data_IF_035677395007
#
_entry.id   IF_035677395007
#
_cell.length_a   1.000
_cell.length_b   1.000
_cell.length_c   1.000
_cell.angle_alpha   90.00
_cell.angle_beta   90.00
_cell.angle_gamma   90.00
#
_symmetry.space_group_name_H-M   'P 1'
#
loop_
_entity.id
_entity.type
_entity.pdbx_description
1 polymer ?
#
# COMPACT_ATOMS: atom_id res chain seq x y z
N UNK A 1 2.09 -45.14 34.93
CA UNK A 1 1.59 -43.87 35.58
C UNK A 1 1.64 -42.99 34.14
N UNK A 2 0.84 -42.06 33.74
CA UNK A 2 0.83 -40.76 32.36
C UNK A 2 1.96 -40.81 32.16
N UNK A 3 1.37 -40.82 30.72
CA UNK A 3 1.83 -40.52 29.17
C UNK A 3 1.83 -38.83 29.33
N UNK A 4 2.80 -38.35 29.19
CA UNK A 4 2.76 -36.55 29.15
C UNK A 4 2.46 -37.15 27.41
N UNK A 5 1.37 -36.46 27.06
CA UNK A 5 1.01 -36.09 25.90
C UNK A 5 1.31 -34.72 25.67
N UNK A 6 2.86 -34.66 24.67
CA UNK A 6 3.17 -33.79 23.77
C UNK A 6 2.13 -33.27 23.08
N UNK A 7 1.11 -32.95 23.23
CA UNK A 7 0.70 -32.30 22.16
C UNK A 7 1.22 -31.27 21.44
N UNK A 8 1.94 -31.81 20.40
CA UNK A 8 2.57 -30.95 19.02
C UNK A 8 1.98 -29.55 18.74
N UNK A 9 2.43 -28.88 19.50
CA UNK A 9 1.42 -27.78 19.36
C UNK A 9 2.35 -26.75 17.60
N UNK A 10 1.71 -27.32 16.70
CA UNK A 10 1.33 -26.93 15.53
C UNK A 10 1.22 -25.64 14.88
N UNK A 11 2.19 -24.52 15.13
CA UNK A 11 2.13 -23.42 14.60
C UNK A 11 1.26 -22.71 13.72
N UNK A 12 0.17 -22.10 13.84
CA UNK A 12 -1.07 -22.08 12.92
C UNK A 12 -0.22 -21.59 11.75
N UNK A 13 -1.18 -21.56 10.36
CA UNK A 13 -0.22 -21.29 9.64
C UNK A 13 0.18 -19.46 9.76
N UNK A 14 -0.82 -18.86 10.39
CA UNK A 14 -0.41 -17.15 10.31
C UNK A 14 0.65 -16.77 10.94
N UNK A 15 0.77 -17.73 12.28
CA UNK A 15 1.98 -17.73 12.91
C UNK A 15 3.18 -17.98 12.74
N UNK A 16 3.12 -19.22 11.53
CA UNK A 16 4.33 -19.25 10.67
C UNK A 16 4.98 -18.45 9.71
N UNK A 17 3.76 -17.66 9.01
CA UNK A 17 3.92 -16.10 7.93
C UNK A 17 4.42 -15.35 9.04
N UNK A 18 3.92 -15.29 10.04
CA UNK A 18 4.67 -13.76 11.08
C UNK A 18 6.17 -13.86 11.58
N UNK A 19 6.10 -15.45 11.43
CA UNK A 19 7.66 -15.51 12.15
C UNK A 19 8.77 -15.18 11.16
N UNK A 20 8.20 -15.32 9.74
CA UNK A 20 8.90 -15.63 8.88
C UNK A 20 8.69 -13.70 8.24
N UNK A 21 7.99 -13.24 8.27
CA UNK A 21 8.02 -11.43 8.18
C UNK A 21 9.33 -11.10 9.14
N UNK A 22 8.95 -11.33 10.47
CA UNK A 22 10.23 -11.30 11.21
C UNK A 22 11.56 -11.54 10.95
N UNK A 23 11.78 -12.29 10.48
CA UNK A 23 13.34 -12.88 9.82
C UNK A 23 13.31 -12.24 8.45
N UNK A 24 12.43 -11.70 7.83
CA UNK A 24 13.12 -10.96 6.79
C UNK A 24 12.56 -9.60 6.79
N UNK A 25 12.48 -8.84 7.98
CA UNK A 25 12.62 -7.50 8.15
C UNK A 25 13.45 -7.49 9.18
N UNK A 26 13.97 -8.72 9.67
CA UNK A 26 15.59 -8.87 11.01
C UNK A 26 16.83 -8.89 9.61
N UNK A 27 16.62 -8.95 8.67
CA UNK A 27 17.53 -9.42 8.03
C UNK A 27 17.39 -9.19 6.57
N UNK A 28 17.45 -8.12 6.01
CA UNK A 28 17.70 -7.30 4.94
C UNK A 28 17.97 -8.19 3.71
N UNK A 29 18.79 -8.88 3.58
CA UNK A 29 19.32 -9.41 2.98
C UNK A 29 18.73 -10.78 2.06
N UNK A 30 17.17 -11.33 2.46
CA UNK A 30 15.85 -11.68 2.34
C UNK A 30 14.98 -10.60 1.91
N UNK A 31 15.27 -8.94 1.74
CA UNK A 31 14.13 -8.65 0.89
C UNK A 31 14.58 -8.72 -0.78
N UNK A 32 15.86 -9.14 -0.94
CA UNK A 32 16.15 -9.66 -2.50
C UNK A 32 15.27 -10.63 -3.51
N UNK A 33 15.04 -10.62 -4.25
CA UNK A 33 14.61 -11.68 -4.81
C UNK A 33 15.22 -12.69 -5.32
N UNK A 34 16.37 -12.57 -5.28
CA UNK A 34 17.48 -13.42 -5.72
C UNK A 34 17.67 -14.53 -4.64
N UNK A 35 17.49 -13.97 -3.35
CA UNK A 35 17.69 -14.97 -1.99
C UNK A 35 16.41 -15.81 -1.87
N UNK A 36 15.52 -16.42 -2.15
CA UNK A 36 14.27 -16.59 -2.07
C UNK A 36 14.63 -17.89 -2.07
N UNK A 37 14.96 -18.93 -2.98
CA UNK A 37 15.73 -20.18 -2.86
C UNK A 37 16.21 -20.93 -1.66
N UNK A 38 16.99 -20.04 -1.38
CA UNK A 38 17.58 -19.89 0.02
C UNK A 38 16.89 -19.73 1.03
N UNK A 39 16.15 -18.54 1.30
CA UNK A 39 14.50 -18.58 2.01
C UNK A 39 13.92 -19.30 2.47
N UNK A 40 13.63 -20.30 1.27
CA UNK A 40 12.67 -21.58 1.21
C UNK A 40 13.16 -22.88 1.99
N UNK A 41 14.13 -22.67 2.15
CA UNK A 41 15.01 -24.12 2.36
C UNK A 41 15.16 -23.91 3.81
N UNK A 42 15.98 -22.67 4.00
CA UNK A 42 15.84 -22.12 5.77
C UNK A 42 14.62 -22.19 6.06
N UNK A 43 13.62 -21.70 5.94
CA UNK A 43 11.74 -22.15 6.02
C UNK A 43 11.57 -23.10 6.38
N UNK A 44 12.01 -24.11 5.11
CA UNK A 44 11.22 -25.80 5.14
C UNK A 44 11.65 -26.60 6.53
N UNK A 45 13.14 -26.40 6.39
CA UNK A 45 14.08 -26.74 7.68
C UNK A 45 13.23 -26.28 9.32
N UNK A 46 13.00 -24.66 8.94
CA UNK A 46 12.72 -24.58 10.74
C UNK A 46 11.23 -24.74 10.66
N UNK A 47 10.77 -25.07 9.78
CA UNK A 47 9.54 -25.32 10.49
C UNK A 47 9.03 -26.48 10.18
N UNK A 48 9.87 -27.46 9.74
CA UNK A 48 9.79 -28.79 9.39
C UNK A 48 8.36 -28.84 8.37
N UNK A 49 8.07 -28.61 7.31
CA UNK A 49 7.21 -28.70 6.24
C UNK A 49 8.34 -28.32 4.67
N UNK A 50 7.21 -28.62 3.89
CA UNK A 50 7.64 -29.26 2.74
C UNK A 50 8.00 -27.47 2.21
N UNK A 51 8.96 -27.90 1.34
CA UNK A 51 9.27 -26.56 0.00
C UNK A 51 8.45 -25.62 -0.34
N UNK A 52 7.42 -26.45 -0.92
CA UNK A 52 6.02 -26.01 -1.17
C UNK A 52 5.62 -24.63 -0.38
N UNK A 53 5.40 -25.66 0.88
CA UNK A 53 4.74 -24.64 1.74
C UNK A 53 5.72 -23.61 2.27
N UNK A 54 6.96 -23.78 2.78
CA UNK A 54 7.97 -22.60 3.05
C UNK A 54 7.49 -21.36 1.96
N UNK A 55 7.70 -22.06 0.42
CA UNK A 55 7.50 -21.21 -0.19
C UNK A 55 6.09 -20.25 -0.50
N UNK A 56 4.86 -20.98 0.04
CA UNK A 56 3.93 -20.49 0.37
C UNK A 56 3.67 -19.48 1.38
N UNK A 57 4.40 -20.04 2.45
CA UNK A 57 4.82 -18.70 3.62
C UNK A 57 5.39 -17.93 3.16
N UNK A 58 6.80 -17.74 2.94
CA UNK A 58 7.33 -16.92 2.16
C UNK A 58 6.48 -15.56 1.38
N UNK A 59 5.70 -16.07 0.71
CA UNK A 59 4.49 -15.60 -0.74
C UNK A 59 3.57 -14.80 0.44
N UNK A 60 3.33 -15.16 1.72
CA UNK A 60 1.99 -14.59 1.98
C UNK A 60 3.15 -13.59 2.96
N UNK A 61 4.51 -13.55 3.38
CA UNK A 61 5.09 -13.26 4.35
C UNK A 61 5.19 -11.22 3.58
N UNK A 62 5.76 -11.76 2.40
CA UNK A 62 5.87 -10.49 1.49
C UNK A 62 4.70 -9.58 1.12
N UNK A 63 3.88 -10.26 0.90
CA UNK A 63 2.49 -9.29 0.77
C UNK A 63 2.44 -8.24 2.26
N UNK A 64 2.72 -9.48 3.00
CA UNK A 64 2.02 -8.40 4.23
C UNK A 64 3.03 -7.48 5.05
N UNK A 65 4.48 -7.63 4.36
CA UNK A 65 5.42 -6.79 4.59
C UNK A 65 5.37 -5.71 3.64
N UNK A 66 5.10 -5.78 2.39
CA UNK A 66 4.46 -4.94 1.51
C UNK A 66 2.95 -3.59 1.71
N UNK A 67 2.33 -4.87 2.34
CA UNK A 67 1.10 -3.49 3.34
C UNK A 67 1.20 -2.96 4.47
N UNK A 68 2.24 -3.31 4.80
CA UNK A 68 3.27 -2.50 6.05
C UNK A 68 3.64 -1.72 5.70
N UNK A 69 4.77 -1.60 4.35
CA UNK A 69 5.48 -1.05 3.72
C UNK A 69 4.64 0.30 3.44
N UNK A 70 3.46 0.05 2.38
CA UNK A 70 2.26 0.60 2.06
C UNK A 70 1.36 1.80 3.19
N UNK A 71 1.27 0.71 4.29
CA UNK A 71 0.93 1.74 5.11
C UNK A 71 1.57 2.97 5.81
N UNK A 72 2.77 2.75 5.91
CA UNK A 72 3.90 3.37 6.52
C UNK A 72 3.74 4.70 5.32
N UNK A 73 3.94 4.39 4.22
CA UNK A 73 4.23 5.26 2.99
C UNK A 73 3.27 6.57 2.97
N UNK A 74 2.09 6.04 3.47
CA UNK A 74 0.40 6.44 3.73
C UNK A 74 0.89 7.76 4.59
N UNK A 75 0.98 7.10 5.64
CA UNK A 75 1.45 7.95 6.88
C UNK A 75 2.60 8.95 6.70
N UNK A 76 3.21 8.88 6.01
CA UNK A 76 4.84 9.30 5.87
C UNK A 76 4.56 10.63 4.92
N UNK A 77 3.37 10.42 4.02
CA UNK A 77 3.07 11.19 3.14
C UNK A 77 2.20 12.22 3.41
N UNK A 78 1.16 11.82 4.40
CA UNK A 78 -0.01 12.71 5.14
C UNK A 78 0.92 13.54 6.02
N UNK A 79 1.71 12.98 6.87
CA UNK A 79 3.22 13.83 7.55
C UNK A 79 3.56 14.79 6.73
N UNK A 80 3.98 14.62 5.61
CA UNK A 80 4.41 15.71 4.48
C UNK A 80 4.14 16.56 4.28
N UNK A 81 2.65 16.38 4.01
CA UNK A 81 1.55 17.51 3.25
C UNK A 81 1.43 18.47 4.25
N UNK A 82 1.27 17.71 5.98
CA UNK A 82 0.71 18.65 7.17
C UNK A 82 2.16 19.58 7.32
N UNK A 83 3.27 18.51 7.70
CA UNK A 83 4.35 19.91 7.64
C UNK A 83 4.70 20.70 6.56
N UNK A 84 4.61 20.67 5.30
CA UNK A 84 4.33 21.64 3.99
C UNK A 84 3.01 22.51 4.63
N UNK A 85 2.02 22.36 5.09
CA UNK A 85 0.51 23.16 5.01
C UNK A 85 1.31 23.77 6.28
N UNK A 86 2.03 23.43 7.56
CA UNK A 86 2.55 24.18 8.05
C UNK A 86 3.65 25.60 7.74
N UNK A 87 4.51 24.78 7.17
CA UNK A 87 5.84 25.74 6.51
C UNK A 87 4.71 26.91 6.01
N UNK A 88 3.95 26.41 4.58
CA UNK A 88 3.54 27.53 3.76
C UNK A 88 2.07 28.69 4.43
N UNK A 89 1.50 28.05 5.76
CA UNK A 89 0.96 28.86 7.17
C UNK A 89 1.77 29.91 7.65
N UNK A 90 3.27 29.71 7.78
CA UNK A 90 4.07 30.07 8.99
C UNK A 90 5.27 31.26 7.36
N UNK A 91 5.30 30.58 6.60
CA UNK A 91 5.50 31.25 5.33
C UNK A 91 5.06 32.36 5.04
N UNK A 92 3.39 32.18 4.72
CA UNK A 92 1.93 33.14 4.14
C UNK A 92 1.98 34.10 5.66
N UNK A 93 1.81 34.34 6.29
CA UNK A 93 1.55 34.90 7.75
C UNK A 93 2.32 35.17 8.74
N UNK A 94 3.98 34.26 8.81
CA UNK A 94 4.49 34.72 9.51
C UNK A 94 4.62 33.85 11.04
N UNK A 95 5.39 33.51 12.03
CA UNK A 95 5.05 32.98 12.92
C UNK A 95 5.08 34.10 14.44
N UNK A 96 4.20 33.84 15.11
CA UNK A 96 4.25 34.63 16.35
C UNK A 96 4.51 34.07 17.28
N UNK A 97 5.54 34.71 18.62
CA UNK A 97 5.10 34.47 20.04
C UNK A 97 4.33 34.84 20.49
N UNK A 98 3.84 34.33 22.06
CA UNK A 98 2.93 34.51 22.79
C UNK A 98 2.72 36.14 23.03
N UNK A 99 3.85 36.90 22.95
CA UNK A 99 3.81 38.30 22.86
C UNK A 99 3.65 39.01 21.73
N UNK A 100 2.95 38.40 21.04
CA UNK A 100 2.57 38.96 19.78
C UNK A 100 3.50 39.19 18.70
N UNK A 101 4.83 39.09 19.23
CA UNK A 101 6.06 39.56 18.06
C UNK A 101 6.82 38.74 17.56
N UNK A 102 7.10 39.10 16.20
CA UNK A 102 7.54 38.02 14.96
C UNK A 102 8.90 37.30 15.49
N UNK A 103 8.35 35.84 15.27
CA UNK A 103 9.98 34.50 15.47
C UNK A 103 10.20 34.76 13.76
N UNK A 104 9.36 34.90 12.80
CA UNK A 104 9.23 34.52 11.92
C UNK A 104 8.59 35.08 11.11
N UNK A 105 8.94 36.41 9.97
CA UNK A 105 8.08 37.73 9.46
C UNK A 105 7.68 36.40 7.86
N UNK A 106 6.69 37.09 7.52
CA UNK A 106 6.35 36.47 6.28
C UNK A 106 6.81 36.67 5.32
N UNK A 107 7.13 35.62 4.42
CA UNK A 107 7.80 35.66 3.04
C UNK A 107 7.07 34.98 2.09
N UNK A 108 6.21 35.68 1.26
CA UNK A 108 5.07 35.50 0.46
C UNK A 108 6.35 34.91 -0.95
N UNK A 109 7.36 34.88 -1.07
CA UNK A 109 8.24 34.31 -2.32
C UNK A 109 8.54 32.90 -2.00
N UNK A 110 8.75 32.27 -0.29
CA UNK A 110 8.63 31.23 -0.47
C UNK A 110 7.75 30.24 0.29
N UNK A 111 6.18 30.82 0.20
CA UNK A 111 5.37 30.57 0.37
C UNK A 111 4.94 30.16 -0.79
N UNK A 112 4.53 30.80 -2.28
CA UNK A 112 4.76 30.54 -3.84
C UNK A 112 5.69 29.44 -3.36
N UNK A 113 6.62 29.67 -3.71
CA UNK A 113 7.52 27.82 -4.09
C UNK A 113 7.08 26.47 -2.75
N UNK A 114 6.50 26.70 -1.94
CA UNK A 114 5.79 25.67 -1.12
C UNK A 114 4.81 25.28 -1.56
N UNK A 115 4.21 25.99 -2.20
CA UNK A 115 3.03 25.80 -2.82
C UNK A 115 3.02 24.91 -4.50
N UNK A 116 4.16 25.06 -5.34
CA UNK A 116 4.33 24.81 -6.20
C UNK A 116 5.08 23.26 -5.76
N UNK A 117 5.60 23.20 -4.93
CA UNK A 117 6.58 22.34 -4.12
C UNK A 117 5.03 21.04 -3.81
N UNK A 118 3.99 21.27 -3.38
CA UNK A 118 3.19 20.72 -2.53
C UNK A 118 2.11 20.21 -3.94
N UNK A 119 1.95 21.11 -5.07
CA UNK A 119 1.19 20.54 -6.20
C UNK A 119 1.39 19.42 -6.68
N UNK A 120 3.42 19.68 -7.21
CA UNK A 120 3.79 18.39 -7.66
C UNK A 120 3.70 17.27 -6.98
N UNK A 121 4.07 17.08 -5.50
CA UNK A 121 4.05 16.22 -4.48
C UNK A 121 2.28 15.35 -4.71
N UNK A 122 1.06 16.44 -4.61
CA UNK A 122 -0.18 15.79 -5.03
C UNK A 122 0.03 15.62 -6.37
N UNK A 123 0.19 15.88 -7.26
CA UNK A 123 0.44 15.08 -8.91
C UNK A 123 0.68 13.83 -8.57
N UNK A 124 2.15 13.89 -8.08
CA UNK A 124 2.53 12.53 -8.01
C UNK A 124 2.17 11.45 -7.42
N UNK A 125 0.89 12.01 -6.58
CA UNK A 125 0.42 10.83 -5.39
C UNK A 125 -1.19 10.60 -6.69
N UNK A 126 -1.44 11.53 -7.44
CA UNK A 126 -3.29 11.38 -7.75
C UNK A 126 -2.76 10.40 -8.98
N UNK A 127 -1.36 10.61 -9.51
CA UNK A 127 -1.18 9.80 -10.70
C UNK A 127 -1.12 8.37 -10.31
N UNK A 128 -0.12 8.32 -9.25
CA UNK A 128 -0.01 7.19 -8.22
C UNK A 128 -1.04 5.91 -8.14
N UNK A 129 -2.19 6.95 -7.54
CA UNK A 129 -3.28 6.35 -7.46
C UNK A 129 -4.57 6.13 -8.82
N UNK A 130 -4.23 6.98 -9.42
CA UNK A 130 -4.81 6.76 -11.25
C UNK A 130 -4.33 5.58 -11.89
N UNK A 131 -3.28 5.36 -11.73
CA UNK A 131 -2.10 4.44 -12.36
C UNK A 131 -2.71 2.84 -11.68
N UNK A 132 -2.82 3.05 -10.04
CA UNK A 132 -3.15 1.56 -9.76
C UNK A 132 -4.79 1.37 -9.67
N UNK A 133 -5.32 2.18 -10.10
CA UNK A 133 -6.61 2.24 -10.68
C UNK A 133 -6.77 1.53 -11.68
N UNK A 134 -6.11 2.64 -12.42
CA UNK A 134 -6.07 1.53 -14.31
C UNK A 134 -5.17 0.49 -14.44
N UNK A 135 -4.83 0.35 -13.17
CA UNK A 135 -4.08 -1.48 -13.13
C UNK A 135 -4.51 -1.66 -12.20
N UNK A 136 -5.69 -2.21 -11.38
CA UNK A 136 -7.06 -2.66 -11.19
C UNK A 136 -8.32 -3.17 -12.26
N UNK A 137 -8.13 -1.96 -12.83
CA UNK A 137 -9.45 -2.56 -14.01
C UNK A 137 -8.67 -3.55 -15.11
N UNK A 138 -7.84 -3.63 -14.99
CA UNK A 138 -7.09 -4.82 -15.55
C UNK A 138 -7.71 -6.37 -15.26
N UNK A 139 -8.29 -6.45 -14.38
CA UNK A 139 -8.92 -7.58 -14.08
C UNK A 139 -10.35 -8.25 -14.13
N UNK A 140 -10.86 -7.04 -15.33
CA UNK A 140 -12.22 -7.20 -15.85
C UNK A 140 -11.86 -7.73 -17.37
N UNK A 141 -13.03 -8.61 -17.66
CA UNK A 141 -13.09 -9.44 -19.06
C UNK A 141 -14.02 -8.29 -19.71
N UNK A 142 -13.35 -6.95 -20.15
CA UNK A 142 -14.10 -6.07 -21.05
C UNK A 142 -14.78 -6.72 -22.46
N UNK A 143 -13.47 -7.52 -23.39
CA UNK A 143 -13.86 -7.94 -24.13
C UNK A 143 -15.65 -8.51 -24.22
N UNK A 144 -16.46 -8.65 -23.46
CA UNK A 144 -18.11 -9.14 -23.62
C UNK A 144 -18.79 -8.15 -23.85
N UNK A 145 -18.38 -6.87 -23.88
CA UNK A 145 -19.12 -5.61 -23.75
C UNK A 145 -19.22 -5.32 -25.42
N UNK A 146 -20.38 -4.28 -25.49
CA UNK A 146 -20.92 -3.98 -26.76
C UNK A 146 -19.92 -2.60 -26.46
N UNK A 147 -19.96 -2.24 -28.39
CA UNK A 147 -19.52 -0.53 -28.23
C UNK A 147 -20.19 0.46 -27.38
N UNK A 148 -21.34 0.18 -27.38
CA UNK A 148 -22.63 0.70 -26.49
C UNK A 148 -22.38 0.77 -25.22
N UNK A 149 -22.14 -0.17 -24.63
CA UNK A 149 -22.34 -0.24 -23.11
C UNK A 149 -20.51 -0.20 -22.76
N UNK A 150 -19.23 -0.36 -24.07
CA UNK A 150 -18.57 0.34 -23.56
C UNK A 150 -18.06 1.87 -23.11
N UNK A 151 -19.13 2.87 -24.09
CA UNK A 151 -19.36 3.93 -24.03
C UNK A 151 -19.82 4.45 -22.56
N UNK A 152 -20.93 3.71 -22.76
CA UNK A 152 -21.27 3.94 -20.77
C UNK A 152 -20.50 3.59 -19.73
N UNK A 153 -19.67 2.92 -19.75
CA UNK A 153 -18.95 2.26 -19.05
C UNK A 153 -17.78 3.67 -19.06
N UNK A 154 -16.96 4.33 -20.35
CA UNK A 154 -16.29 5.07 -20.36
C UNK A 154 -16.83 6.67 -20.02
N UNK A 155 -18.15 6.53 -20.12
CA UNK A 155 -19.10 7.98 -19.50
C UNK A 155 -19.52 8.03 -18.05
N UNK A 156 -19.09 6.59 -17.04
CA UNK A 156 -19.31 6.66 -15.66
C UNK A 156 -17.74 7.10 -15.08
N UNK A 157 -16.68 6.62 -16.15
CA UNK A 157 -15.24 6.49 -15.44
C UNK A 157 -15.32 8.08 -15.65
N UNK A 158 -15.15 9.11 -16.80
CA UNK A 158 -15.01 10.06 -16.47
C UNK A 158 -15.91 10.99 -15.73
N UNK A 159 -17.09 10.68 -15.84
CA UNK A 159 -17.45 11.38 -14.07
C UNK A 159 -17.28 10.81 -12.75
N UNK A 160 -16.64 10.35 -12.42
CA UNK A 160 -16.07 9.57 -11.36
C UNK A 160 -16.89 8.92 -10.59
N UNK A 161 -17.81 7.66 -11.36
CA UNK A 161 -18.60 6.84 -10.71
C UNK A 161 -18.17 5.39 -10.89
N UNK A 162 -18.78 4.33 -10.20
CA UNK A 162 -18.07 3.31 -10.64
C UNK A 162 -18.81 2.68 -10.93
N UNK A 163 -18.84 1.94 -12.01
CA UNK A 163 -19.09 0.91 -13.25
C UNK A 163 -19.43 -0.23 -12.49
N UNK A 164 -18.98 -0.26 -10.97
CA UNK A 164 -18.95 -2.45 -10.77
C UNK A 164 -20.59 -2.47 -10.21
N UNK A 165 -21.40 -1.55 -10.44
CA UNK A 165 -22.70 -1.75 -10.33
C UNK A 165 -23.50 -2.16 -11.66
N UNK A 166 -23.37 -1.63 -12.76
CA UNK A 166 -23.47 -1.20 -13.90
C UNK A 166 -22.63 -2.65 -14.73
N UNK A 167 -21.59 -2.93 -14.80
CA UNK A 167 -20.94 -4.35 -14.96
C UNK A 167 -21.87 -5.51 -13.95
N UNK A 168 -21.80 -5.92 -12.76
CA UNK A 168 -22.36 -6.79 -12.12
C UNK A 168 -23.79 -6.75 -12.53
N UNK A 169 -24.79 -5.87 -12.87
CA UNK A 169 -26.35 -6.04 -13.93
C UNK A 169 -25.83 -6.91 -15.36
N UNK A 170 -24.58 -6.38 -15.89
CA UNK A 170 -24.32 -7.30 -17.01
C UNK A 170 -23.97 -8.24 -17.02
N UNK A 171 -23.83 -8.99 -15.94
CA UNK A 171 -23.79 -10.26 -15.61
C UNK A 171 -22.02 -10.35 -15.54
N UNK A 172 -21.17 -9.54 -15.41
CA UNK A 172 -20.05 -9.33 -15.10
C UNK A 172 -19.19 -9.72 -14.37
N UNK A 173 -18.75 -10.63 -13.78
CA UNK A 173 -18.07 -10.91 -12.16
C UNK A 173 -17.27 -9.70 -11.67
N UNK A 174 -17.51 -9.25 -10.66
CA UNK A 174 -16.40 -7.76 -10.04
C UNK A 174 -16.27 -8.84 -8.73
N UNK A 175 -14.28 -9.71 -9.04
CA UNK A 175 -14.22 -9.68 -7.86
C UNK A 175 -13.81 -8.52 -6.72
N UNK A 176 -14.80 -8.78 -5.73
CA UNK A 176 -14.17 -7.53 -4.72
C UNK A 176 -12.44 -8.02 -4.51
N UNK A 177 -11.92 -6.27 -4.40
CA UNK A 177 -10.21 -6.30 -4.36
C UNK A 177 -10.35 -6.31 -2.67
N UNK A 178 -10.81 -7.31 -1.88
CA UNK A 178 -10.64 -7.11 -0.55
C UNK A 178 -8.50 -7.28 -0.37
#
# INVERSE_FOLDING_TARGET
>A
MNGERDLDKRLSTWQCVDSVVQLILENERYLQKKRYLELAKNIAEKFSVSLRTAKRYIAEARKEINRIGKAKTEKALVKAVRDREYLLHAAKYGLKDRDNNYIMKPNHKLALEILKDREDLKGLYTERIDHKVTLNLNGYDLGRLTDEQLSIVEGMVKRGEDPRNYLTALGIYVGSLD
#
